data_IF_409717715961
#
_entry.id   IF_409717715961
#
_cell.length_a   1.000
_cell.length_b   1.000
_cell.length_c   1.000
_cell.angle_alpha   90.00
_cell.angle_beta   90.00
_cell.angle_gamma   90.00
#
_symmetry.space_group_name_H-M   'P 1'
#
loop_
_entity.id
_entity.type
_entity.pdbx_description
1 polymer ?
#
# COMPACT_ATOMS: atom_id res chain seq x y z
N UNK A 1 -4.44 -43.30 60.62
CA UNK A 1 -3.67 -42.04 60.01
C UNK A 1 -3.93 -42.25 58.06
N UNK A 2 -4.76 -41.31 57.45
CA UNK A 2 -4.25 -40.83 56.47
C UNK A 2 -5.55 -39.99 55.72
N UNK A 3 -4.92 -38.30 56.13
CA UNK A 3 -5.89 -37.51 55.78
C UNK A 3 -5.49 -37.45 54.03
N UNK A 4 -6.22 -37.80 52.98
CA UNK A 4 -6.46 -37.22 51.71
C UNK A 4 -6.96 -35.56 51.24
N UNK A 5 -5.84 -34.63 51.24
CA UNK A 5 -6.32 -33.31 50.99
C UNK A 5 -6.16 -33.51 49.39
N UNK A 6 -7.90 -33.30 48.96
CA UNK A 6 -7.72 -32.92 47.29
C UNK A 6 -7.97 -31.28 47.01
N UNK A 7 -6.58 -31.41 46.34
CA UNK A 7 -6.16 -30.02 45.89
C UNK A 7 -7.26 -30.32 44.42
N UNK A 8 -7.90 -29.27 44.46
CA UNK A 8 -8.98 -28.46 43.56
C UNK A 8 -8.48 -27.90 42.92
N UNK A 9 -8.28 -27.83 41.24
CA UNK A 9 -7.27 -26.63 40.61
C UNK A 9 -8.69 -26.23 39.50
N UNK A 10 -8.93 -24.65 40.51
CA UNK A 10 -9.41 -24.26 39.44
C UNK A 10 -9.22 -23.37 38.63
N UNK A 11 -9.14 -24.20 37.12
CA UNK A 11 -9.04 -23.36 35.35
C UNK A 11 -10.19 -22.51 35.58
N UNK A 12 -10.12 -20.77 35.93
CA UNK A 12 -10.55 -20.02 35.73
C UNK A 12 -9.91 -19.50 33.83
N UNK A 13 -10.99 -19.66 32.45
CA UNK A 13 -10.79 -19.18 31.71
C UNK A 13 -10.66 -17.78 31.54
N UNK A 14 -9.29 -17.13 31.10
CA UNK A 14 -8.62 -15.66 30.91
C UNK A 14 -9.66 -15.51 29.52
N UNK A 15 -10.68 -14.88 29.86
CA UNK A 15 -11.25 -14.30 28.87
C UNK A 15 -10.15 -13.07 28.05
N UNK A 16 -9.95 -13.92 27.13
CA UNK A 16 -8.76 -12.32 26.11
C UNK A 16 -9.48 -11.32 25.67
N UNK A 17 -9.33 -10.21 27.11
CA UNK A 17 -10.26 -8.93 26.05
C UNK A 17 -9.48 -7.96 25.08
N UNK A 18 -10.34 -8.01 23.93
CA UNK A 18 -9.88 -8.14 22.57
C UNK A 18 -9.50 -6.67 22.41
N UNK A 19 -7.91 -6.74 21.66
CA UNK A 19 -7.50 -4.68 22.50
C UNK A 19 -8.88 -3.62 21.27
N UNK A 20 -8.47 -2.66 21.96
CA UNK A 20 -9.29 -1.24 21.71
C UNK A 20 -9.22 -1.15 19.90
N UNK A 21 -7.78 -1.49 19.65
CA UNK A 21 -7.35 -1.38 18.25
C UNK A 21 -8.04 -2.61 17.63
N UNK A 22 -8.42 -3.65 17.91
CA UNK A 22 -9.08 -4.66 17.15
C UNK A 22 -10.64 -4.57 16.76
N UNK A 23 -11.07 -3.31 17.60
CA UNK A 23 -12.23 -3.16 18.04
C UNK A 23 -12.50 -1.94 16.63
N UNK A 24 -11.67 -1.38 16.68
CA UNK A 24 -11.35 -0.23 15.98
C UNK A 24 -11.28 -0.67 14.19
N UNK A 25 -10.15 -1.62 13.94
CA UNK A 25 -9.92 -1.92 12.96
C UNK A 25 -10.99 -3.36 12.01
N UNK A 26 -11.68 -3.99 13.55
CA UNK A 26 -13.51 -4.23 13.03
C UNK A 26 -14.34 -3.39 12.12
N UNK A 27 -14.28 -2.38 13.16
CA UNK A 27 -15.14 -1.21 12.62
C UNK A 27 -15.40 -0.86 11.74
N UNK A 28 -14.02 0.06 11.00
CA UNK A 28 -13.85 0.30 9.57
C UNK A 28 -13.57 -0.51 8.77
N UNK A 29 -13.23 -1.81 8.91
CA UNK A 29 -12.97 -2.99 7.89
C UNK A 29 -14.74 -2.92 7.23
N UNK A 30 -15.69 -3.20 8.32
CA UNK A 30 -16.65 -3.65 7.71
C UNK A 30 -17.35 -2.23 7.19
N UNK A 31 -16.95 -0.92 7.30
CA UNK A 31 -17.77 0.14 7.21
C UNK A 31 -17.03 0.29 6.03
N UNK A 32 -16.00 0.05 5.32
CA UNK A 32 -14.67 0.38 3.87
C UNK A 32 -15.93 -0.65 3.01
N UNK A 33 -15.65 -1.65 3.41
CA UNK A 33 -16.44 -2.99 2.64
C UNK A 33 -18.19 -2.52 2.06
N UNK A 34 -18.96 -1.78 3.37
CA UNK A 34 -19.89 -1.44 3.16
C UNK A 34 -20.05 -0.14 2.00
N UNK A 35 -18.97 1.17 2.63
CA UNK A 35 -19.36 1.90 1.28
C UNK A 35 -18.93 1.66 -0.36
N UNK A 36 -17.68 0.58 -0.19
CA UNK A 36 -17.51 0.00 -1.47
C UNK A 36 -18.38 -0.83 -2.56
N UNK A 37 -19.48 -1.23 -1.41
CA UNK A 37 -20.49 -2.04 -1.88
C UNK A 37 -21.50 -0.93 -2.25
N UNK A 38 -21.92 -0.20 -2.10
CA UNK A 38 -22.13 0.71 -2.12
C UNK A 38 -22.43 1.60 -3.46
N UNK A 39 -20.88 1.78 -3.75
CA UNK A 39 -19.90 2.36 -4.82
C UNK A 39 -20.44 1.15 -6.22
N UNK A 40 -19.93 0.29 -5.74
CA UNK A 40 -20.16 -0.77 -6.95
C UNK A 40 -20.38 -2.65 -6.26
N UNK A 41 -21.62 -3.04 -6.66
CA UNK A 41 -22.24 -4.11 -6.50
C UNK A 41 -21.63 -5.47 -6.59
N UNK A 42 -20.01 -5.26 -7.11
CA UNK A 42 -19.19 -6.33 -7.37
C UNK A 42 -18.14 -5.79 -6.48
N UNK A 43 -17.99 -5.14 -5.44
CA UNK A 43 -16.92 -4.87 -4.71
C UNK A 43 -16.19 -5.95 -4.23
N UNK A 44 -14.66 -5.67 -4.79
CA UNK A 44 -13.38 -6.65 -4.47
C UNK A 44 -13.71 -6.58 -3.06
N UNK A 45 -13.14 -7.76 -1.99
CA UNK A 45 -12.40 -8.01 -0.99
C UNK A 45 -11.69 -6.73 -0.27
N UNK A 46 -12.01 -6.12 0.92
CA UNK A 46 -10.87 -5.02 1.37
C UNK A 46 -10.15 -5.67 2.42
N UNK A 47 -8.88 -6.02 2.51
CA UNK A 47 -7.86 -6.31 3.59
C UNK A 47 -7.34 -4.75 4.08
N UNK A 48 -7.54 -4.77 5.57
CA UNK A 48 -6.56 -3.82 6.39
C UNK A 48 -5.59 -4.09 6.93
N UNK A 49 -3.89 -3.45 6.51
CA UNK A 49 -2.92 -4.34 7.32
C UNK A 49 -3.16 -4.17 9.09
N UNK A 50 -2.98 -5.16 9.34
CA UNK A 50 -2.22 -5.28 10.51
C UNK A 50 -0.64 -5.31 10.52
N UNK A 51 -0.40 -3.64 10.39
CA UNK A 51 1.43 -3.67 10.39
C UNK A 51 2.14 -2.45 11.68
N UNK A 52 3.07 -2.11 11.34
CA UNK A 52 3.76 -1.21 12.37
C UNK A 52 3.49 0.56 11.73
N UNK A 53 2.40 0.38 10.56
CA UNK A 53 2.20 1.78 10.18
C UNK A 53 0.51 2.19 10.62
N UNK A 54 -0.27 0.93 11.25
CA UNK A 54 -1.76 0.33 11.81
C UNK A 54 -1.32 1.50 13.43
N UNK A 55 -2.36 2.78 13.32
CA UNK A 55 -2.15 3.91 14.50
C UNK A 55 -3.26 4.19 14.70
N UNK A 56 -3.69 4.09 15.85
CA UNK A 56 -5.09 4.12 16.75
C UNK A 56 -4.87 5.47 17.86
N UNK A 57 -4.97 7.15 17.18
CA UNK A 57 -5.05 8.03 18.02
C UNK A 57 -6.08 8.46 18.46
N UNK A 58 -6.47 8.66 19.85
CA UNK A 58 -7.43 9.41 20.09
C UNK A 58 -7.69 10.90 19.84
N UNK A 59 -8.70 11.19 19.44
CA UNK A 59 -9.58 12.18 18.70
C UNK A 59 -10.44 12.77 18.98
N UNK A 60 -10.81 13.10 20.37
CA UNK A 60 -11.56 13.97 21.41
C UNK A 60 -12.20 14.83 20.78
N UNK A 61 -12.99 15.16 19.51
CA UNK A 61 -13.12 16.81 19.23
C UNK A 61 -14.34 16.50 17.96
N UNK A 62 -15.27 17.26 17.86
CA UNK A 62 -16.06 17.70 16.64
C UNK A 62 -15.32 18.34 15.67
N UNK A 63 -15.95 17.95 14.96
CA UNK A 63 -15.77 17.64 13.23
C UNK A 63 -17.15 18.09 12.22
N UNK A 64 -17.53 19.60 12.49
CA UNK A 64 -19.24 19.75 12.33
C UNK A 64 -20.37 19.49 13.48
N UNK A 65 -20.79 19.11 13.17
CA UNK A 65 -21.86 18.44 14.09
C UNK A 65 -21.36 17.51 14.97
N UNK A 66 -20.84 16.23 14.19
CA UNK A 66 -20.34 14.82 14.58
C UNK A 66 -18.87 14.95 15.46
N UNK A 67 -19.05 13.74 16.56
CA UNK A 67 -18.19 13.78 17.30
C UNK A 67 -17.27 12.15 16.52
N UNK A 68 -16.04 13.04 16.37
CA UNK A 68 -14.94 11.75 16.18
C UNK A 68 -13.85 11.76 18.39
N UNK A 69 -14.25 10.50 18.52
CA UNK A 69 -13.50 10.05 19.53
C UNK A 69 -11.97 9.38 19.12
N UNK A 70 -11.76 8.83 17.67
CA UNK A 70 -10.86 8.30 17.30
C UNK A 70 -10.78 8.72 15.84
N UNK A 71 -8.99 8.13 15.73
CA UNK A 71 -8.63 8.34 14.07
C UNK A 71 -7.69 7.36 14.14
N UNK A 72 -7.98 6.06 13.63
CA UNK A 72 -7.35 4.73 12.76
C UNK A 72 -7.00 5.31 11.46
N UNK A 73 -5.44 5.07 11.19
CA UNK A 73 -5.03 4.93 10.37
C UNK A 73 -4.08 3.95 9.66
N UNK A 74 -3.84 3.55 8.46
CA UNK A 74 -2.64 3.08 8.05
C UNK A 74 -3.06 2.21 7.08
N UNK A 75 -2.58 1.08 6.38
CA UNK A 75 -2.77 0.40 4.91
C UNK A 75 -3.63 -0.53 4.51
N UNK A 76 -3.65 -0.89 3.44
CA UNK A 76 -4.77 -1.73 3.52
C UNK A 76 -4.59 -2.45 1.47
N UNK A 77 -5.57 -3.19 0.87
CA UNK A 77 -5.35 -3.54 -0.22
C UNK A 77 -6.57 -4.03 -0.75
N UNK A 78 -7.14 -3.30 -2.06
CA UNK A 78 -8.52 -3.97 -2.67
C UNK A 78 -8.07 -5.17 -3.59
N UNK A 79 -8.45 -6.38 -2.96
CA UNK A 79 -8.09 -7.35 -3.90
C UNK A 79 -9.10 -7.49 -4.80
N UNK A 80 -7.69 -7.75 -6.18
CA UNK A 80 -8.81 -8.14 -7.55
C UNK A 80 -8.54 -9.84 -7.77
N UNK A 81 -9.53 -10.75 -8.06
CA UNK A 81 -9.60 -11.60 -8.74
C UNK A 81 -8.72 -11.99 -10.08
N UNK A 82 -8.73 -10.69 -11.36
CA UNK A 82 -8.17 -10.86 -12.40
C UNK A 82 -6.92 -10.35 -12.62
N UNK A 83 -6.57 -9.66 -11.37
CA UNK A 83 -5.30 -8.58 -11.52
C UNK A 83 -4.67 -8.64 -10.56
N UNK A 84 -3.42 -7.59 -9.94
CA UNK A 84 -2.94 -6.83 -9.07
C UNK A 84 -3.90 -6.24 -8.06
N UNK A 85 -3.59 -6.68 -6.42
CA UNK A 85 -4.22 -5.69 -5.99
C UNK A 85 -3.58 -4.58 -5.71
N UNK A 86 -4.49 -3.60 -5.17
CA UNK A 86 -4.78 -2.17 -5.54
C UNK A 86 -4.38 -1.46 -3.57
N UNK A 87 -2.98 -1.28 -3.61
CA UNK A 87 -2.40 -1.21 -2.26
C UNK A 87 -3.11 0.37 -2.03
N UNK A 88 -3.16 0.80 -0.58
CA UNK A 88 -4.02 2.04 0.05
C UNK A 88 -3.69 2.12 1.00
N UNK A 89 -3.42 3.53 1.24
CA UNK A 89 -3.62 4.15 2.84
C UNK A 89 -4.20 4.46 3.04
N UNK A 90 -5.03 4.51 4.04
CA UNK A 90 -6.65 4.75 4.74
C UNK A 90 -6.61 5.63 6.09
N UNK A 91 -7.54 6.28 6.17
CA UNK A 91 -7.99 7.23 7.28
C UNK A 91 -9.22 6.58 7.76
N UNK A 92 -9.86 5.94 9.20
CA UNK A 92 -10.87 5.92 9.09
C UNK A 92 -11.52 6.72 10.49
N UNK A 93 -12.05 7.27 10.46
CA UNK A 93 -12.88 8.53 11.48
C UNK A 93 -13.72 7.57 12.27
N UNK A 94 -13.75 7.38 13.96
CA UNK A 94 -14.25 6.45 14.35
C UNK A 94 -15.16 7.30 15.75
N UNK A 95 -16.38 7.23 15.91
CA UNK A 95 -17.44 7.85 17.01
C UNK A 95 -16.48 7.05 18.54
N UNK A 96 -16.51 6.08 18.39
CA UNK A 96 -16.14 5.06 19.58
C UNK A 96 -14.73 3.88 19.13
N UNK A 97 -14.30 3.03 19.47
CA UNK A 97 -13.90 1.97 18.81
C UNK A 97 -14.60 0.83 18.43
N UNK A 98 -15.93 0.92 18.33
CA UNK A 98 -16.87 0.10 17.99
C UNK A 98 -17.40 0.78 16.42
N UNK A 99 -17.22 1.65 16.59
CA UNK A 99 -18.31 2.75 15.19
C UNK A 99 -17.58 3.74 15.05
N UNK A 100 -17.03 3.02 13.12
CA UNK A 100 -16.83 3.73 12.04
C UNK A 100 -17.69 5.08 11.46
N UNK A 101 -17.48 6.24 11.38
CA UNK A 101 -18.42 7.19 10.76
C UNK A 101 -17.71 7.88 9.79
N UNK A 102 -16.31 7.07 8.88
CA UNK A 102 -15.95 7.72 7.08
C UNK A 102 -15.24 7.07 8.06
N UNK A 103 -14.28 6.13 6.16
CA UNK A 103 -13.46 5.83 5.81
C UNK A 103 -13.51 6.57 4.46
N UNK A 104 -12.01 7.30 4.66
CA UNK A 104 -10.88 7.47 3.12
C UNK A 104 -10.19 6.59 3.15
N UNK A 105 -9.24 6.16 1.80
CA UNK A 105 -8.62 5.27 0.89
C UNK A 105 -7.57 6.22 -0.42
N UNK A 106 -6.64 6.73 -0.14
CA UNK A 106 -5.59 6.57 -1.37
C UNK A 106 -4.71 5.65 -1.95
N UNK A 107 -4.52 5.34 -3.16
CA UNK A 107 -3.84 4.54 -3.81
C UNK A 107 -2.37 4.87 -3.35
N UNK A 108 -1.87 4.37 -2.86
CA UNK A 108 0.00 3.79 -2.97
C UNK A 108 0.63 3.07 -3.82
N UNK A 109 1.73 4.28 -4.67
CA UNK A 109 2.63 3.56 -5.47
C UNK A 109 4.07 2.79 -5.03
N UNK A 110 4.36 2.88 -3.57
CA UNK A 110 5.55 2.61 -2.98
C UNK A 110 4.94 1.20 -2.30
N UNK A 111 4.04 0.81 -2.30
CA UNK A 111 3.60 -0.49 -1.97
C UNK A 111 4.61 -1.65 -2.34
N UNK A 112 5.15 -2.66 -1.84
CA UNK A 112 6.40 -3.98 -1.74
C UNK A 112 5.53 -4.62 -2.57
N UNK A 113 6.00 -4.92 -4.12
CA UNK A 113 5.51 -5.32 -5.22
C UNK A 113 5.52 -7.15 -5.06
N UNK A 114 6.09 -7.73 -4.02
CA UNK A 114 5.67 -9.16 -3.77
C UNK A 114 4.36 -9.18 -3.02
N UNK A 115 4.13 -8.62 -1.88
CA UNK A 115 3.20 -8.57 -0.90
C UNK A 115 2.12 -8.13 -1.72
N UNK A 116 1.62 -6.81 -3.15
CA UNK A 116 0.82 -6.69 -3.74
C UNK A 116 0.62 -8.10 -4.73
N UNK A 117 1.89 -8.65 -5.38
CA UNK A 117 1.11 -9.64 -6.03
C UNK A 117 0.78 -11.29 -5.11
N UNK A 118 1.04 -11.59 -4.43
CA UNK A 118 1.10 -12.33 -3.57
C UNK A 118 -0.64 -12.22 -2.58
N UNK A 119 -1.11 -10.88 -2.71
CA UNK A 119 -2.66 -10.44 -2.09
C UNK A 119 -3.38 -10.79 -3.39
N UNK A 120 -2.78 -10.51 -4.84
CA UNK A 120 -3.49 -10.86 -6.06
C UNK A 120 -4.40 -12.32 -6.01
N UNK A 121 -5.40 -12.16 -6.27
CA UNK A 121 -5.96 -14.10 -6.57
C UNK A 121 -5.55 -14.25 -8.04
N UNK A 122 -4.61 -13.75 -8.38
CA UNK A 122 -4.12 -14.60 -9.27
C UNK A 122 -3.68 -15.38 -9.18
N UNK A 123 -3.66 -16.42 -9.61
CA UNK A 123 -3.34 -18.20 -9.69
C UNK A 123 -1.86 -18.21 -10.23
N UNK A 124 -1.43 -16.98 -11.15
CA UNK A 124 -0.14 -16.97 -11.26
C UNK A 124 0.99 -15.42 -10.86
N UNK A 125 1.63 -15.44 -10.05
CA UNK A 125 2.42 -14.05 -9.68
C UNK A 125 2.95 -13.98 -10.27
N UNK A 126 3.36 -14.30 -11.06
CA UNK A 126 4.44 -14.24 -12.68
C UNK A 126 3.66 -12.96 -13.44
N UNK A 127 2.69 -13.57 -13.86
CA UNK A 127 1.56 -12.70 -14.77
C UNK A 127 1.66 -11.65 -13.86
N UNK A 128 1.37 -11.39 -12.76
CA UNK A 128 0.62 -9.86 -11.83
C UNK A 128 2.47 -9.43 -12.00
N UNK A 129 3.86 -9.82 -11.81
CA UNK A 129 5.08 -8.76 -11.88
C UNK A 129 4.69 -8.21 -13.41
N UNK A 130 4.23 -9.30 -13.97
CA UNK A 130 4.40 -8.74 -15.93
C UNK A 130 3.61 -7.73 -16.41
N UNK A 131 2.32 -7.24 -15.59
CA UNK A 131 1.51 -6.38 -15.70
C UNK A 131 1.54 -5.54 -14.61
N UNK A 132 2.26 -5.47 -13.23
CA UNK A 132 2.91 -4.67 -12.87
C UNK A 132 3.98 -3.93 -13.49
N UNK A 133 4.96 -4.47 -14.09
CA UNK A 133 6.26 -3.82 -14.61
C UNK A 133 5.72 -2.89 -16.13
N UNK A 134 5.04 -3.87 -16.82
CA UNK A 134 4.65 -3.00 -17.99
C UNK A 134 3.40 -1.15 -17.79
N UNK A 135 3.01 -1.81 -16.73
CA UNK A 135 2.38 -0.22 -16.11
C UNK A 135 3.67 0.73 -15.25
N UNK A 136 4.49 0.16 -15.36
CA UNK A 136 5.44 1.27 -14.18
C UNK A 136 6.87 1.68 -15.37
N UNK A 137 6.45 0.76 -16.46
CA UNK A 137 7.42 1.46 -17.81
C UNK A 137 6.76 2.01 -18.27
N UNK A 138 5.21 2.24 -18.28
CA UNK A 138 4.40 3.17 -18.92
C UNK A 138 4.53 4.49 -18.33
N UNK A 139 4.64 4.43 -17.38
CA UNK A 139 4.28 5.63 -16.08
C UNK A 139 5.48 6.30 -16.32
N UNK A 140 7.11 5.57 -16.32
CA UNK A 140 8.46 5.89 -16.47
C UNK A 140 8.42 6.56 -17.90
N UNK A 141 8.11 5.87 -19.14
CA UNK A 141 8.27 6.53 -20.59
C UNK A 141 7.40 8.03 -20.64
N UNK A 142 6.28 8.14 -19.86
CA UNK A 142 5.68 9.42 -19.90
C UNK A 142 6.32 10.64 -18.61
N UNK A 143 7.02 9.62 -17.93
CA UNK A 143 7.47 10.90 -16.85
C UNK A 143 8.78 10.97 -17.97
N UNK A 144 9.58 10.33 -18.36
CA UNK A 144 10.50 10.88 -19.02
C UNK A 144 10.30 11.90 -19.82
N UNK A 145 9.18 11.43 -21.00
CA UNK A 145 8.85 11.91 -22.26
C UNK A 145 8.72 13.95 -21.74
N UNK A 146 8.07 13.84 -20.84
CA UNK A 146 7.58 15.34 -19.62
C UNK A 146 8.85 15.90 -19.62
N UNK A 147 10.04 15.24 -18.92
CA UNK A 147 11.26 15.66 -18.61
C UNK A 147 12.09 16.42 -19.80
N UNK A 148 11.92 14.92 -20.64
CA UNK A 148 12.78 15.53 -21.77
C UNK A 148 12.15 16.72 -22.73
N UNK A 149 11.13 17.30 -23.01
CA UNK A 149 10.24 18.41 -23.28
C UNK A 149 10.66 19.48 -22.15
N UNK A 150 10.64 19.51 -21.35
CA UNK A 150 11.07 20.72 -20.30
C UNK A 150 12.86 21.06 -20.43
N UNK A 151 14.03 20.08 -20.90
CA UNK A 151 15.27 20.12 -20.66
C UNK A 151 15.16 20.50 -22.05
N UNK A 152 14.74 20.53 -22.85
CA UNK A 152 15.09 21.39 -24.68
C UNK A 152 14.15 22.16 -24.46
N UNK A 153 13.15 23.15 -23.46
CA UNK A 153 12.21 23.99 -24.03
C UNK A 153 13.88 25.20 -22.63
N UNK A 154 14.79 24.06 -22.06
CA UNK A 154 15.62 25.38 -21.00
C UNK A 154 16.60 25.61 -22.27
N UNK A 155 16.65 24.59 -23.31
CA UNK A 155 18.25 24.09 -23.80
C UNK A 155 18.03 25.26 -24.83
N UNK A 156 16.68 25.52 -25.56
CA UNK A 156 16.34 26.69 -26.29
C UNK A 156 16.44 27.56 -26.02
N UNK A 157 16.18 28.12 -24.69
CA UNK A 157 15.89 29.33 -23.96
C UNK A 157 17.75 29.72 -23.72
N UNK A 158 18.58 28.11 -23.68
CA UNK A 158 19.88 28.59 -22.93
C UNK A 158 20.64 29.01 -24.74
N UNK A 159 20.41 28.36 -25.60
CA UNK A 159 21.12 28.00 -26.87
C UNK A 159 22.05 27.22 -26.73
N UNK A 160 22.11 25.93 -26.27
CA UNK A 160 22.73 25.11 -26.09
C UNK A 160 22.28 23.78 -25.89
N UNK A 161 22.79 22.59 -25.65
CA UNK A 161 22.25 21.22 -25.84
C UNK A 161 22.48 20.12 -24.15
N UNK A 162 22.92 21.19 -23.49
CA UNK A 162 23.43 20.58 -22.16
C UNK A 162 22.68 20.02 -21.45
N UNK A 163 21.42 20.44 -21.10
CA UNK A 163 20.26 19.48 -20.20
C UNK A 163 19.82 18.41 -21.13
N UNK A 164 19.20 18.66 -22.63
CA UNK A 164 18.94 17.36 -23.25
C UNK A 164 19.74 16.36 -23.48
N UNK A 165 21.82 16.72 -23.18
CA UNK A 165 22.46 15.66 -22.95
C UNK A 165 22.82 14.98 -22.17
N UNK A 166 22.61 15.92 -21.01
CA UNK A 166 22.71 15.20 -19.47
C UNK A 166 21.86 14.49 -19.36
N UNK A 167 20.60 14.93 -19.74
CA UNK A 167 19.40 14.59 -19.19
C UNK A 167 19.49 12.77 -20.12
N UNK A 168 19.88 12.87 -20.91
CA UNK A 168 19.88 11.07 -21.74
C UNK A 168 21.33 10.26 -20.98
N UNK A 169 21.96 10.65 -20.59
CA UNK A 169 23.15 10.26 -20.16
C UNK A 169 22.50 9.79 -18.63
N UNK A 170 22.16 10.43 -17.92
CA UNK A 170 21.38 10.14 -16.81
C UNK A 170 20.12 8.82 -16.82
N UNK A 171 19.81 9.29 -18.21
CA UNK A 171 18.18 7.86 -18.35
C UNK A 171 18.99 6.48 -18.37
N UNK A 172 19.74 7.05 -19.29
CA UNK A 172 21.07 5.57 -19.96
C UNK A 172 21.65 4.95 -18.39
N UNK A 173 22.37 5.91 -17.36
CA UNK A 173 22.99 5.37 -16.56
C UNK A 173 21.62 4.32 -15.24
N UNK A 174 20.81 5.24 -15.24
CA UNK A 174 19.82 4.83 -14.44
C UNK A 174 19.57 3.31 -15.01
N UNK A 175 19.18 3.00 -16.00
CA UNK A 175 19.16 1.74 -16.85
C UNK A 175 20.43 0.68 -16.48
N UNK A 176 21.17 1.13 -16.66
CA UNK A 176 22.20 0.16 -16.11
C UNK A 176 22.16 -0.21 -14.68
N UNK A 177 22.16 0.91 -14.22
CA UNK A 177 22.16 0.60 -12.71
C UNK A 177 21.16 -0.27 -12.44
N UNK A 178 19.56 -0.02 -12.66
CA UNK A 178 18.42 -0.89 -12.78
C UNK A 178 18.76 -2.37 -12.57
N UNK A 179 19.11 -2.37 -13.90
CA UNK A 179 19.53 -3.68 -14.68
C UNK A 179 20.65 -4.51 -13.43
N UNK A 180 21.58 -3.99 -13.09
CA UNK A 180 22.79 -4.50 -12.50
C UNK A 180 22.07 -4.78 -10.75
N UNK A 181 21.57 -3.88 -9.95
CA UNK A 181 20.72 -4.09 -9.18
C UNK A 181 19.98 -4.94 -9.08
N UNK A 182 19.09 -5.41 -9.69
CA UNK A 182 17.95 -6.31 -9.78
C UNK A 182 18.74 -7.38 -10.09
N UNK A 183 19.47 -8.00 -10.59
CA UNK A 183 20.58 -9.34 -10.88
C UNK A 183 21.26 -9.09 -9.76
N UNK A 184 21.67 -8.44 -8.91
CA UNK A 184 22.46 -8.50 -7.72
C UNK A 184 21.32 -9.01 -6.62
N UNK A 185 20.06 -8.52 -6.64
CA UNK A 185 19.58 -9.09 -5.98
C UNK A 185 19.14 -11.03 -5.57
N UNK A 186 19.17 -11.33 -6.51
CA UNK A 186 18.96 -12.86 -6.82
C UNK A 186 18.00 -13.25 -8.34
N UNK A 187 17.53 -13.99 -8.39
CA UNK A 187 16.77 -14.48 -9.52
C UNK A 187 15.45 -14.48 -9.14
N UNK A 188 14.30 -15.09 -10.32
CA UNK A 188 12.79 -15.26 -10.48
C UNK A 188 12.00 -13.88 -9.38
N UNK A 189 11.18 -13.98 -8.26
CA UNK A 189 10.27 -13.31 -8.43
C UNK A 189 11.39 -12.16 -7.41
N UNK A 190 12.41 -12.11 -6.95
CA UNK A 190 12.83 -11.12 -6.13
C UNK A 190 13.51 -9.97 -7.12
N UNK A 191 13.88 -10.68 -8.45
CA UNK A 191 13.80 -9.39 -9.57
C UNK A 191 13.09 -8.87 -10.17
N UNK A 192 12.58 -9.56 -10.31
CA UNK A 192 11.28 -8.53 -11.05
C UNK A 192 10.37 -7.94 -10.07
N UNK A 193 10.23 -8.04 -8.89
CA UNK A 193 10.06 -7.09 -8.07
C UNK A 193 10.72 -6.03 -7.61
N UNK A 194 11.96 -6.26 -8.20
CA UNK A 194 13.12 -5.12 -8.18
C UNK A 194 13.02 -4.36 -8.89
N UNK A 195 12.74 -5.08 -10.29
CA UNK A 195 12.62 -4.37 -11.48
C UNK A 195 11.61 -3.37 -11.53
N UNK A 196 9.90 -3.81 -11.44
CA UNK A 196 8.82 -3.07 -11.06
C UNK A 196 8.56 -1.94 -9.89
N UNK A 197 10.11 -2.11 -9.07
CA UNK A 197 10.00 -1.56 -7.64
C UNK A 197 10.93 -0.10 -7.83
N UNK A 198 11.91 -0.46 -8.58
CA UNK A 198 12.71 0.64 -9.21
C UNK A 198 12.54 1.63 -10.12
N UNK A 199 12.12 0.32 -11.20
CA UNK A 199 10.80 1.89 -12.38
C UNK A 199 10.15 2.36 -11.89
N UNK A 200 9.11 2.35 -10.78
CA UNK A 200 8.43 2.97 -10.23
C UNK A 200 8.94 4.10 -9.70
N UNK A 201 9.95 3.71 -8.60
CA UNK A 201 10.65 4.92 -7.92
C UNK A 201 11.33 5.69 -9.22
N UNK A 202 11.85 5.70 -9.65
CA UNK A 202 12.20 6.38 -10.86
C UNK A 202 11.09 7.21 -11.48
N UNK A 203 9.91 6.41 -11.69
CA UNK A 203 9.27 7.54 -12.54
C UNK A 203 8.74 8.70 -11.70
N UNK A 204 8.39 8.29 -9.80
CA UNK A 204 8.30 9.02 -9.12
C UNK A 204 9.37 10.81 -9.02
N UNK A 205 10.81 9.97 -9.28
CA UNK A 205 11.70 10.95 -9.05
C UNK A 205 11.85 12.14 -10.26
N UNK A 206 10.64 11.76 -11.21
CA UNK A 206 10.72 12.66 -12.64
C UNK A 206 9.56 13.05 -12.21
N UNK A 207 8.71 12.92 -11.54
CA UNK A 207 7.38 14.05 -11.52
C UNK A 207 7.77 15.22 -11.04
#
# INVERSE_FOLDING_TARGET
MMRFTGLVLLLLPLAVAAQPSDLAMKACSAYAESEMRTADRKAKPIVLDDDQHRNLERYARKLGSQFVGFVLFGNGAILNASGPAVEFSFVCLLADEKRALYFFWAPRSDAPVLTQCRRSGAADTAACFDVLLQVAEQDLTNAYANRFVEARQADASAGNEDRTAAFRRSADAWRAYRDAECARRGDGDATKACLVELTRRRARDLR
#
